data_IF_674138359627
#
_entry.id   IF_674138359627
#
_cell.length_a   1.000
_cell.length_b   1.000
_cell.length_c   1.000
_cell.angle_alpha   90.00
_cell.angle_beta   90.00
_cell.angle_gamma   90.00
#
_symmetry.space_group_name_H-M   'P 1'
#
loop_
_entity.id
_entity.type
_entity.pdbx_description
1 polymer ?
#
# COMPACT_ATOMS: atom_id res chain seq x y z
N UNK A 1 -10.50 24.32 1.69
CA UNK A 1 -10.90 23.75 0.78
C UNK A 1 -9.41 23.06 0.10
N UNK A 2 -9.01 21.99 -0.28
CA UNK A 2 -7.95 21.46 -1.06
C UNK A 2 -8.37 21.90 -1.96
N UNK A 3 -7.21 22.65 -2.78
CA UNK A 3 -6.92 22.90 -4.09
C UNK A 3 -6.59 21.53 -4.92
N UNK A 4 -7.56 21.27 -6.45
CA UNK A 4 -7.44 19.81 -7.58
C UNK A 4 -5.67 20.23 -8.07
N UNK A 5 -5.67 18.85 -7.89
CA UNK A 5 -4.14 18.98 -8.62
C UNK A 5 -4.29 18.80 -10.49
N UNK A 6 -5.32 18.38 -10.82
CA UNK A 6 -6.06 17.80 -11.86
C UNK A 6 -7.36 17.53 -11.92
N UNK A 7 -7.94 18.62 -12.74
CA UNK A 7 -9.95 18.30 -13.06
C UNK A 7 -9.67 18.10 -14.34
N UNK A 8 -10.96 17.24 -14.58
CA UNK A 8 -11.67 16.43 -15.80
C UNK A 8 -13.21 16.74 -15.61
N UNK A 9 -14.02 16.12 -16.80
CA UNK A 9 -15.41 16.03 -16.79
C UNK A 9 -16.04 15.12 -16.03
N UNK A 10 -14.44 13.75 -15.98
CA UNK A 10 -15.23 12.69 -15.22
C UNK A 10 -13.98 13.12 -14.49
N UNK A 11 -13.38 13.66 -13.59
CA UNK A 11 -13.20 13.87 -11.59
C UNK A 11 -12.49 14.46 -11.54
N UNK A 12 -11.78 14.46 -10.36
CA UNK A 12 -10.75 15.31 -9.61
C UNK A 12 -9.67 14.59 -9.35
N UNK A 13 -8.84 14.88 -9.63
CA UNK A 13 -7.12 14.38 -8.84
C UNK A 13 -6.78 15.46 -7.67
N UNK A 14 -6.48 14.95 -6.41
CA UNK A 14 -5.94 15.29 -5.61
C UNK A 14 -4.47 15.00 -4.87
N UNK A 15 -3.59 15.83 -5.03
CA UNK A 15 -2.41 14.95 -4.49
C UNK A 15 -1.85 15.93 -3.43
N UNK A 16 -1.21 14.91 -2.09
CA UNK A 16 -0.97 15.19 -1.42
C UNK A 16 -1.16 14.11 0.05
N UNK A 17 -0.69 14.10 1.42
CA UNK A 17 -0.58 13.41 2.01
C UNK A 17 -2.26 12.80 2.77
N UNK A 18 -2.78 11.51 2.70
CA UNK A 18 -4.66 10.99 2.38
C UNK A 18 -5.02 11.44 3.98
N UNK A 19 -4.37 12.03 4.83
CA UNK A 19 -4.87 12.34 6.14
C UNK A 19 -5.56 13.66 6.11
N UNK A 20 -4.57 14.43 5.65
CA UNK A 20 -4.52 15.90 5.20
C UNK A 20 -5.62 16.21 4.13
N UNK A 21 -5.33 15.45 3.20
CA UNK A 21 -6.58 15.33 2.17
C UNK A 21 -7.89 15.11 2.57
N UNK A 22 -7.97 14.41 3.06
CA UNK A 22 -9.74 13.62 3.56
C UNK A 22 -9.56 14.79 4.50
N UNK A 23 -9.23 15.36 5.49
CA UNK A 23 -9.86 16.45 6.28
C UNK A 23 -10.25 17.51 5.93
N UNK A 24 -10.29 17.62 4.64
CA UNK A 24 -10.73 19.10 3.84
C UNK A 24 -11.65 18.60 3.25
N UNK A 25 -12.33 17.44 3.08
CA UNK A 25 -13.92 17.18 2.39
C UNK A 25 -14.97 17.08 3.66
N UNK A 26 -16.07 17.85 2.71
CA UNK A 26 -17.28 17.41 3.40
C UNK A 26 -16.70 16.13 3.92
N UNK A 27 -18.18 16.24 5.35
CA UNK A 27 -18.60 14.71 5.67
C UNK A 27 -19.43 14.31 4.95
N UNK A 28 -19.62 12.67 5.01
CA UNK A 28 -20.56 11.75 4.51
C UNK A 28 -20.68 11.94 3.00
N UNK A 29 -19.66 12.58 2.08
CA UNK A 29 -19.48 13.09 0.59
C UNK A 29 -19.23 11.30 -0.14
N UNK A 30 -18.62 10.47 0.53
CA UNK A 30 -17.91 9.21 0.07
C UNK A 30 -18.60 8.23 -0.56
N UNK A 31 -19.37 7.55 -0.98
CA UNK A 31 -20.02 6.51 -1.07
C UNK A 31 -19.29 5.07 -0.88
N UNK A 32 -18.34 5.22 -1.76
CA UNK A 32 -17.13 4.28 -1.75
C UNK A 32 -15.62 4.30 -2.03
N UNK A 33 -14.65 3.85 -1.09
CA UNK A 33 -13.29 3.70 -1.54
C UNK A 33 -12.39 2.55 -1.83
N UNK A 34 -11.96 2.55 -2.79
CA UNK A 34 -11.68 1.68 -3.52
C UNK A 34 -9.67 2.52 -3.43
N UNK A 35 -8.87 1.47 -2.90
CA UNK A 35 -7.52 1.72 -1.99
C UNK A 35 -7.15 0.34 -2.47
N UNK A 36 -5.51 0.30 -2.73
CA UNK A 36 -4.86 -0.77 -3.10
C UNK A 36 -3.48 0.14 -2.04
N UNK A 37 -3.19 0.21 -1.01
CA UNK A 37 -2.33 0.79 -0.03
C UNK A 37 -1.13 -0.42 -0.14
N UNK A 38 0.21 0.32 -0.25
CA UNK A 38 1.23 -0.73 -0.66
C UNK A 38 1.16 -1.73 0.21
N UNK A 39 1.19 -3.12 -0.43
CA UNK A 39 1.21 -4.60 -0.26
C UNK A 39 2.28 -5.32 0.33
N UNK A 40 3.54 -4.56 -0.26
CA UNK A 40 4.63 -5.28 -0.31
C UNK A 40 5.24 -5.84 1.30
N UNK A 41 5.22 -7.36 1.86
CA UNK A 41 6.16 -7.53 2.68
C UNK A 41 4.78 -8.11 3.52
N UNK A 42 3.62 -7.83 3.06
CA UNK A 42 2.19 -8.68 4.04
C UNK A 42 1.92 -9.95 3.17
N UNK A 43 2.56 -10.54 1.90
CA UNK A 43 2.08 -11.90 1.12
C UNK A 43 3.07 -12.60 1.79
N UNK A 44 3.56 -12.87 3.18
CA UNK A 44 4.51 -13.88 3.92
C UNK A 44 3.55 -14.82 4.14
N UNK A 45 2.90 -16.09 3.49
CA UNK A 45 2.28 -17.38 3.92
C UNK A 45 3.06 -18.31 5.00
N UNK A 46 4.25 -18.19 5.36
CA UNK A 46 5.14 -18.93 6.31
C UNK A 46 5.62 -19.92 5.22
N UNK A 47 5.30 -19.75 3.95
CA UNK A 47 6.00 -20.59 3.19
C UNK A 47 7.31 -20.76 2.60
N UNK A 48 8.26 -21.66 2.59
CA UNK A 48 10.16 -21.55 2.32
C UNK A 48 10.05 -20.67 1.16
N UNK A 49 11.05 -19.90 1.46
CA UNK A 49 11.70 -19.08 -0.02
C UNK A 49 11.55 -19.79 -1.42
N UNK A 50 10.82 -19.55 -2.53
CA UNK A 50 10.67 -20.00 -3.50
C UNK A 50 11.12 -19.06 -4.90
N UNK A 51 11.53 -19.49 -5.56
CA UNK A 51 12.13 -18.72 -6.87
C UNK A 51 10.75 -18.87 -8.23
N UNK A 52 10.36 -17.98 -8.24
CA UNK A 52 9.29 -17.96 -9.28
C UNK A 52 9.92 -17.00 -10.37
N UNK A 53 9.17 -18.12 -11.18
CA UNK A 53 9.68 -17.95 -12.53
C UNK A 53 11.69 -18.36 -13.11
N UNK A 54 11.94 -18.67 -14.50
CA UNK A 54 12.90 -18.51 -14.35
C UNK A 54 13.43 -20.29 -14.61
N UNK A 55 14.98 -20.29 -14.75
CA UNK A 55 15.30 -21.50 -14.34
C UNK A 55 15.39 -22.42 -13.25
N UNK A 56 14.72 -23.54 -13.18
CA UNK A 56 15.03 -23.92 -11.89
C UNK A 56 15.91 -24.84 -11.09
N UNK A 57 17.11 -24.66 -12.00
CA UNK A 57 18.60 -24.90 -11.42
C UNK A 57 19.37 -23.42 -11.25
N UNK A 58 18.76 -22.78 -11.39
CA UNK A 58 19.60 -21.09 -11.22
C UNK A 58 20.22 -21.32 -9.67
N UNK A 59 21.61 -20.87 -9.96
CA UNK A 59 22.20 -20.59 -8.18
C UNK A 59 21.68 -19.18 -8.09
N UNK A 60 21.10 -18.99 -7.25
CA UNK A 60 20.57 -17.81 -6.55
C UNK A 60 21.62 -17.30 -5.41
N UNK A 61 21.96 -15.85 -5.50
CA UNK A 61 22.91 -15.40 -4.79
C UNK A 61 22.00 -14.89 -3.64
N UNK A 62 21.59 -14.88 -2.43
CA UNK A 62 20.76 -14.43 -1.56
C UNK A 62 21.65 -13.24 -0.54
N UNK A 63 21.35 -12.02 -0.95
CA UNK A 63 22.20 -11.32 0.16
C UNK A 63 21.81 -11.38 1.79
N UNK A 64 22.42 -10.71 2.50
CA UNK A 64 22.25 -11.76 4.14
C UNK A 64 21.24 -9.95 4.59
N UNK A 65 20.61 -9.27 3.89
CA UNK A 65 19.82 -8.02 4.25
C UNK A 65 18.51 -8.91 3.74
N UNK A 66 17.94 -9.56 5.17
CA UNK A 66 15.90 -9.58 5.34
C UNK A 66 15.63 -8.08 4.84
N UNK A 67 14.73 -7.78 3.72
CA UNK A 67 13.66 -6.30 3.82
C UNK A 67 13.19 -6.36 5.14
N UNK A 68 13.04 -5.39 6.18
CA UNK A 68 12.30 -5.77 7.40
C UNK A 68 11.29 -6.29 7.11
N UNK A 69 10.26 -7.30 7.74
CA UNK A 69 9.37 -7.35 7.17
C UNK A 69 8.36 -6.08 8.39
N UNK A 70 7.29 -5.68 7.62
CA UNK A 70 6.71 -4.54 8.10
C UNK A 70 5.59 -5.02 8.56
N UNK A 71 5.76 -5.44 10.39
CA UNK A 71 4.53 -5.35 10.96
C UNK A 71 3.65 -4.76 11.25
N UNK A 72 2.46 -4.29 10.45
CA UNK A 72 1.34 -3.67 11.08
C UNK A 72 0.89 -3.78 12.16
N UNK A 73 0.59 -2.72 12.86
CA UNK A 73 0.01 -2.50 14.20
C UNK A 73 -1.14 -2.13 14.10
N UNK A 74 -1.81 -2.98 14.61
CA UNK A 74 -3.47 -3.35 14.12
C UNK A 74 -3.88 -2.61 15.45
N UNK A 75 -4.94 -1.57 15.17
CA UNK A 75 -5.89 -0.74 16.18
C UNK A 75 -6.19 -1.76 17.54
N UNK A 76 -6.11 -3.25 17.39
CA UNK A 76 -6.12 -3.73 18.26
C UNK A 76 -5.24 -4.63 18.87
N UNK A 77 -3.97 -4.27 18.61
CA UNK A 77 -2.88 -4.86 18.88
C UNK A 77 -2.65 -4.18 20.45
N UNK A 78 -3.47 -3.45 20.77
CA UNK A 78 -2.76 -2.73 22.20
C UNK A 78 -4.16 -2.37 23.16
N UNK A 79 -4.68 -3.28 23.69
CA UNK A 79 -4.95 -3.16 25.10
C UNK A 79 -4.60 -4.08 26.13
#
# INVERSE_FOLDING_TARGET
>A
MIKPYFETDAGIIYQGHVLEVLSGMEAESVHCVVTSPPYWGLRDYGLPPMIWGGDGACKHEWGDESIKKYVPKRDHDGA
#
